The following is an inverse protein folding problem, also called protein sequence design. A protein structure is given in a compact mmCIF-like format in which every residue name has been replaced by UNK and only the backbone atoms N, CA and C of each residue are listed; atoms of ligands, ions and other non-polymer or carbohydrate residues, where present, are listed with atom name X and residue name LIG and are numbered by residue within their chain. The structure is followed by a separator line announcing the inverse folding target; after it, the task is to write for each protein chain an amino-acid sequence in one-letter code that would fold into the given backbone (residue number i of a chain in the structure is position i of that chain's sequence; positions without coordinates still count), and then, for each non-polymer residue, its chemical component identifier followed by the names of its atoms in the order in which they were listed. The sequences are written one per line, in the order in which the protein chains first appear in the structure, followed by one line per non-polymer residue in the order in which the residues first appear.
data_IF_743464704228
#
_entry.id   IF_743464704228
#
_cell.length_a   1.000
_cell.length_b   1.000
_cell.length_c   1.000
_cell.angle_alpha   90.00
_cell.angle_beta   90.00
_cell.angle_gamma   90.00
#
_symmetry.space_group_name_H-M   'P 1'
#
loop_
_entity.id
_entity.type
_entity.pdbx_description
1 polymer ?
#
# COMPACT_ATOMS: atom_id res chain seq x y z
N UNK A 1 -5.53 -21.23 10.96
CA UNK A 1 -4.44 -20.63 10.59
C UNK A 1 -5.23 -19.31 11.58
N UNK A 2 -4.46 -19.07 12.70
CA UNK A 2 -4.73 -17.48 12.72
C UNK A 2 -4.61 -16.23 12.39
N UNK A 3 -4.74 -15.50 12.37
CA UNK A 3 -4.81 -14.08 11.53
C UNK A 3 -3.42 -13.62 11.11
N UNK A 4 -2.64 -13.71 12.41
CA UNK A 4 -1.12 -13.61 12.81
C UNK A 4 -0.32 -14.49 11.86
N UNK A 5 -0.64 -15.96 12.02
CA UNK A 5 0.05 -16.85 11.16
C UNK A 5 0.04 -16.48 9.49
N UNK A 6 -1.49 -15.30 8.71
CA UNK A 6 -1.83 -15.45 7.57
C UNK A 6 -0.76 -14.32 7.25
N UNK A 7 -0.39 -13.19 7.98
CA UNK A 7 -0.05 -12.27 7.95
C UNK A 7 1.77 -12.84 8.00
N UNK A 8 2.21 -13.21 8.59
CA UNK A 8 3.41 -14.00 8.91
C UNK A 8 3.84 -14.52 7.61
N UNK A 9 3.11 -15.70 6.85
CA UNK A 9 3.49 -16.10 5.76
C UNK A 9 3.57 -15.24 4.31
N UNK A 10 2.60 -14.23 4.11
CA UNK A 10 2.31 -13.01 3.09
C UNK A 10 3.76 -12.06 3.24
N UNK A 11 4.00 -11.52 4.83
CA UNK A 11 5.33 -11.00 5.06
C UNK A 11 6.66 -11.57 4.57
N UNK A 12 6.42 -13.09 4.87
CA UNK A 12 8.23 -13.55 3.87
C UNK A 12 7.91 -13.05 2.65
N UNK A 13 7.20 -13.35 2.08
CA UNK A 13 6.27 -13.50 0.52
C UNK A 13 7.06 -11.71 0.09
N UNK A 14 6.93 -10.53 0.83
CA UNK A 14 6.74 -9.31 0.57
C UNK A 14 8.11 -9.02 1.28
N UNK A 15 8.96 -9.27 2.32
CA UNK A 15 10.26 -9.62 2.38
C UNK A 15 11.16 -9.81 1.41
N UNK A 16 10.85 -11.24 0.78
CA UNK A 16 11.58 -11.55 0.06
C UNK A 16 11.39 -10.95 -1.54
N UNK A 17 10.18 -10.23 -1.95
CA UNK A 17 10.22 -9.64 -2.89
C UNK A 17 11.06 -7.82 -2.64
N UNK A 18 10.64 -7.92 -1.78
CA UNK A 18 12.01 -6.43 -0.84
C UNK A 18 13.42 -6.25 -1.09
N UNK A 19 13.82 -7.83 -1.02
CA UNK A 19 15.56 -8.05 -0.95
C UNK A 19 15.70 -7.79 -2.22
N UNK A 20 14.59 -8.73 -3.86
CA UNK A 20 14.71 -8.56 -4.67
C UNK A 20 15.06 -7.18 -5.42
N UNK A 21 14.13 -6.45 -5.12
CA UNK A 21 13.74 -5.77 -5.95
C UNK A 21 14.67 -4.05 -5.12
N UNK A 22 15.39 -4.22 -3.90
CA UNK A 22 16.05 -2.87 -3.69
C UNK A 22 17.45 -2.67 -4.03
N UNK A 23 18.09 -4.22 -4.84
CA UNK A 23 19.30 -4.82 -5.75
C UNK A 23 18.67 -4.56 -7.12
N UNK A 24 17.45 -4.13 -7.68
CA UNK A 24 17.22 -4.43 -9.02
C UNK A 24 17.83 -2.90 -9.58
N UNK A 25 18.10 -2.82 -11.20
CA UNK A 25 18.65 -1.98 -12.17
C UNK A 25 17.45 -0.64 -12.34
N UNK A 26 17.77 0.55 -12.24
CA UNK A 26 17.30 1.78 -13.14
C UNK A 26 16.37 1.20 -14.39
N UNK A 27 17.06 0.24 -15.14
CA UNK A 27 16.08 -0.02 -16.02
C UNK A 27 14.69 -1.22 -15.56
N UNK A 28 14.89 -1.98 -14.48
CA UNK A 28 13.86 -2.67 -14.10
C UNK A 28 12.75 -1.47 -13.39
N UNK A 29 13.02 -0.32 -12.96
CA UNK A 29 12.04 0.46 -12.32
C UNK A 29 11.39 1.18 -13.31
N UNK A 30 11.90 1.33 -14.40
CA UNK A 30 11.44 2.10 -15.66
C UNK A 30 10.78 1.13 -16.05
N UNK A 31 10.86 -0.46 -16.52
CA UNK A 31 9.65 -0.93 -17.19
C UNK A 31 8.86 -1.35 -16.20
N UNK A 32 9.01 -1.56 -15.07
CA UNK A 32 7.69 -1.47 -13.61
C UNK A 32 6.97 -0.43 -14.26
N UNK A 33 7.58 1.12 -14.07
CA UNK A 33 6.30 1.62 -13.98
C UNK A 33 5.81 2.42 -15.32
N UNK A 34 6.49 1.61 -16.26
CA UNK A 34 5.86 1.59 -18.04
C UNK A 34 4.47 0.77 -17.75
N UNK A 35 4.89 -0.62 -16.77
CA UNK A 35 3.50 -1.84 -16.76
C UNK A 35 2.75 -0.61 -15.94
N UNK A 36 3.12 -0.29 -15.04
CA UNK A 36 2.16 0.48 -13.86
C UNK A 36 1.13 1.75 -14.60
N UNK A 37 1.85 2.12 -15.47
CA UNK A 37 1.01 2.93 -16.50
C UNK A 37 0.31 2.32 -17.21
N UNK A 38 0.50 1.37 -18.09
CA UNK A 38 -0.44 0.79 -18.98
C UNK A 38 -1.72 0.12 -18.45
N UNK A 39 -1.10 -0.98 -17.19
CA UNK A 39 -2.08 -1.95 -16.80
C UNK A 39 -3.07 -1.18 -15.50
N UNK A 40 -2.60 -0.27 -14.88
CA UNK A 40 -2.93 0.32 -13.74
C UNK A 40 -2.85 1.66 -13.42
N UNK A 41 -3.47 2.70 -14.28
CA UNK A 41 -2.87 4.15 -14.25
C UNK A 41 -2.69 5.08 -13.13
N UNK A 42 -3.68 4.87 -11.93
CA UNK A 42 -4.19 5.19 -10.86
C UNK A 42 -2.59 5.17 -9.76
N UNK A 43 -2.05 3.57 -9.58
CA UNK A 43 -0.76 3.14 -9.21
C UNK A 43 0.09 4.02 -9.50
N UNK A 44 0.35 4.42 -10.92
CA UNK A 44 1.22 5.01 -11.73
C UNK A 44 0.94 6.62 -11.40
N UNK A 45 -0.03 7.03 -11.10
CA UNK A 45 -0.66 8.41 -10.67
C UNK A 45 -0.04 8.46 -9.70
N UNK A 46 -0.04 7.65 -8.39
CA UNK A 46 0.33 7.68 -7.35
C UNK A 46 1.63 8.07 -6.92
N UNK A 47 2.13 6.96 -7.71
CA UNK A 47 3.65 7.16 -7.51
C UNK A 47 4.38 8.34 -8.18
N UNK A 48 4.02 9.02 -9.29
CA UNK A 48 3.96 10.14 -9.65
C UNK A 48 3.83 11.83 -9.01
N UNK A 49 2.89 11.51 -8.38
CA UNK A 49 2.29 12.45 -7.41
C UNK A 49 3.15 12.42 -6.49
N UNK A 50 3.56 11.16 -5.56
CA UNK A 50 4.48 11.65 -4.51
C UNK A 50 6.02 11.35 -4.77
N UNK A 51 6.83 11.40 -6.03
CA UNK A 51 7.54 12.09 -7.02
C UNK A 51 7.86 13.34 -7.19
N UNK A 52 6.94 14.18 -7.60
CA UNK A 52 7.29 15.64 -7.60
C UNK A 52 7.30 16.10 -6.50
N UNK A 53 6.60 15.72 -5.05
CA UNK A 53 6.72 16.25 -4.05
C UNK A 53 7.87 16.20 -3.19
N UNK A 54 8.62 14.92 -3.84
CA UNK A 54 10.11 14.59 -2.70
C UNK A 54 11.38 14.54 -3.39
N UNK A 55 12.67 14.39 -1.95
CA UNK A 55 13.51 14.46 -3.10
C UNK A 55 14.28 13.04 -3.17
N UNK A 56 15.33 13.35 -3.49
CA UNK A 56 15.75 11.90 -4.55
C UNK A 56 16.00 10.88 -3.39
N UNK A 57 15.92 10.66 -2.13
CA UNK A 57 16.18 9.97 -1.22
C UNK A 57 15.00 9.42 -0.80
N UNK A 58 13.50 10.41 -0.88
CA UNK A 58 12.26 9.76 -0.55
C UNK A 58 12.06 8.92 -1.65
N UNK A 59 11.88 9.26 -2.70
CA UNK A 59 11.67 9.04 -4.53
C UNK A 59 11.54 7.36 -4.34
N UNK A 60 12.84 7.44 -4.00
CA UNK A 60 14.28 5.91 -4.30
C UNK A 60 13.12 5.03 -3.23
N UNK A 61 12.67 5.39 -2.05
CA UNK A 61 12.13 4.69 -1.55
C UNK A 61 10.07 4.54 -1.28
N UNK A 62 10.22 5.49 -2.06
CA UNK A 62 7.94 5.52 -2.57
C UNK A 62 9.02 4.45 -3.62
N UNK A 63 9.42 4.57 -4.63
CA UNK A 63 9.42 3.22 -5.74
C UNK A 63 9.74 2.41 -5.14
N UNK A 64 10.28 1.68 -4.35
CA UNK A 64 10.28 0.81 -3.76
C UNK A 64 8.86 0.11 -3.39
N UNK A 65 8.59 0.70 -2.63
CA UNK A 65 7.25 0.56 -1.54
C UNK A 65 5.86 0.05 -3.22
N UNK A 66 6.13 1.29 -4.33
CA UNK A 66 4.98 1.21 -5.33
C UNK A 66 5.53 -0.32 -5.92
N UNK A 67 6.66 -0.55 -6.24
CA UNK A 67 7.28 -1.73 -7.02
C UNK A 67 7.17 -2.99 -5.88
N UNK A 68 6.97 -2.67 -4.85
CA UNK A 68 6.13 -4.21 -4.28
C UNK A 68 5.70 -4.45 -4.48
N UNK A 69 4.16 -3.33 -4.09
CA UNK A 69 3.14 -3.55 -4.45
C UNK A 69 2.35 -4.17 -5.57
N UNK A 70 2.97 -3.17 -6.83
CA UNK A 70 3.31 -4.13 -8.54
C UNK A 70 3.41 -5.94 -8.16
N UNK A 71 4.03 -5.38 -7.70
CA UNK A 71 4.75 -7.18 -7.69
C UNK A 71 3.99 -8.26 -7.20
N UNK A 72 3.83 -7.63 -5.84
CA UNK A 72 2.90 -8.29 -4.76
C UNK A 72 1.56 -8.82 -5.70
N UNK A 73 0.74 -7.76 -6.20
CA UNK A 73 -0.27 -7.69 -6.81
C UNK A 73 -0.21 -8.53 -7.92
N UNK A 74 0.47 -8.45 -9.25
CA UNK A 74 0.91 -9.13 -10.50
C UNK A 74 0.89 -10.37 -10.16
N UNK A 75 1.64 -11.48 -9.06
CA UNK A 75 1.90 -12.68 -9.14
C UNK A 75 0.38 -13.31 -8.74
N UNK A 76 -0.24 -12.69 -7.96
CA UNK A 76 -2.11 -13.21 -7.69
C UNK A 76 -2.59 -13.30 -8.52
N UNK A 77 -3.45 -13.78 -8.62
CA UNK A 77 -4.31 -14.17 -10.04
C UNK A 77 -5.70 -13.01 -10.30
N UNK A 78 -5.97 -12.59 -11.81
CA UNK A 78 -6.73 -11.65 -12.32
C UNK A 78 -6.67 -10.06 -12.37
N UNK A 79 -5.73 -9.78 -11.69
CA UNK A 79 -4.74 -8.53 -12.20
C UNK A 79 -4.94 -7.86 -13.59
N UNK A 80 -4.81 -8.71 -14.56
CA UNK A 80 -5.04 -8.80 -16.16
C UNK A 80 -5.96 -8.03 -16.54
N UNK A 81 -7.60 -8.84 -15.74
CA UNK A 81 -8.75 -8.78 -16.07
C UNK A 81 -9.60 -7.38 -15.61
N UNK A 82 -9.03 -6.41 -14.87
CA UNK A 82 -9.86 -5.07 -14.36
C UNK A 82 -8.85 -3.87 -14.58
N UNK A 83 -9.19 -2.89 -14.79
CA UNK A 83 -8.77 -1.57 -14.70
C UNK A 83 -9.31 -1.04 -13.53
N UNK A 84 -8.41 -0.61 -12.31
CA UNK A 84 -9.30 0.14 -11.39
C UNK A 84 -9.40 1.50 -11.79
N UNK A 85 -10.53 1.86 -11.39
CA UNK A 85 -10.88 3.37 -12.03
C UNK A 85 -11.21 4.56 -10.81
N UNK A 86 -10.75 5.59 -10.98
CA UNK A 86 -11.08 6.81 -9.72
C UNK A 86 -12.01 6.82 -8.55
N UNK A 87 -13.23 6.36 -9.27
CA UNK A 87 -14.53 6.21 -8.54
C UNK A 87 -14.41 4.99 -7.67
N UNK A 88 -14.01 4.13 -7.95
CA UNK A 88 -13.03 2.71 -6.95
C UNK A 88 -12.60 3.03 -5.77
N UNK A 89 -11.60 3.83 -6.35
CA UNK A 89 -10.22 4.60 -5.39
C UNK A 89 -11.24 5.19 -4.60
N UNK A 90 -11.72 6.22 -4.87
CA UNK A 90 -12.10 7.70 -4.26
C UNK A 90 -13.00 6.67 -2.92
N UNK A 91 -13.83 5.64 -3.29
CA UNK A 91 -15.26 4.88 -2.58
C UNK A 91 -14.11 4.73 -1.58
N UNK A 92 -13.11 3.75 -1.81
CA UNK A 92 -12.16 3.18 -0.87
C UNK A 92 -11.42 4.41 0.24
N UNK A 93 -11.17 5.40 -0.45
CA UNK A 93 -10.13 6.22 0.43
C UNK A 93 -11.39 7.29 1.59
N UNK A 94 -12.68 7.41 1.29
CA UNK A 94 -13.72 7.74 1.87
C UNK A 94 -13.48 6.90 3.11
N UNK A 95 -14.00 5.73 3.06
CA UNK A 95 -13.73 4.28 4.22
C UNK A 95 -12.75 4.50 5.09
N UNK A 96 -11.74 5.05 4.17
CA UNK A 96 -10.13 5.25 4.97
C UNK A 96 -9.82 6.56 6.05
N UNK A 97 -10.50 7.13 5.36
CA UNK A 97 -11.01 8.92 6.08
C UNK A 97 -11.48 8.85 7.25
N UNK A 98 -12.63 8.01 6.95
CA UNK A 98 -13.23 8.24 8.01
C UNK A 98 -13.21 7.17 8.94
N UNK A 99 -12.67 6.32 9.08
CA UNK A 99 -12.01 5.70 9.72
C UNK A 99 -10.79 6.15 10.54
N UNK A 100 -9.74 7.13 9.79
CA UNK A 100 -9.03 7.86 10.65
C UNK A 100 -9.15 8.64 11.68
N UNK A 101 -10.74 9.97 11.20
CA UNK A 101 -11.38 10.52 11.99
C UNK A 101 -11.70 9.44 13.24
N UNK A 102 -12.44 8.38 13.07
CA UNK A 102 -12.87 7.97 14.16
C UNK A 102 -11.46 7.46 15.09
N UNK A 103 -10.76 6.61 14.35
CA UNK A 103 -9.47 6.74 15.21
C UNK A 103 -8.55 7.80 16.40
N UNK A 104 -9.33 9.18 15.75
CA UNK A 104 -8.53 10.42 16.41
C UNK A 104 -9.13 10.94 17.15
N UNK A 105 -10.65 10.44 17.00
CA UNK A 105 -11.82 10.88 17.89
C UNK A 105 -12.28 10.35 19.02
N UNK A 106 -11.46 9.07 19.13
CA UNK A 106 -11.96 7.73 20.27
C UNK A 106 -11.05 7.62 21.11
N UNK A 107 -11.60 7.70 22.24
CA UNK A 107 -10.89 8.53 23.79
C UNK A 107 -11.00 7.02 24.34
N UNK A 108 -11.85 5.97 24.03
CA UNK A 108 -11.21 4.75 24.59
C UNK A 108 -10.24 3.73 23.98
N UNK A 109 -8.93 3.71 24.50
CA UNK A 109 -7.97 2.58 23.86
C UNK A 109 -8.49 1.31 23.43
N UNK A 110 -9.27 0.94 24.11
CA UNK A 110 -9.56 -0.37 23.44
C UNK A 110 -10.71 -0.79 22.60
N UNK A 111 -11.06 0.05 22.58
CA UNK A 111 -12.45 0.24 21.36
C UNK A 111 -11.80 0.99 19.89
N UNK A 112 -10.32 1.84 20.21
CA UNK A 112 -9.55 2.19 18.85
C UNK A 112 -8.91 0.79 18.68
N UNK A 113 -8.32 0.07 19.24
CA UNK A 113 -7.75 -1.12 18.90
C UNK A 113 -8.54 -2.24 18.56
N UNK A 114 -10.02 -2.66 18.94
CA UNK A 114 -10.79 -2.88 18.55
C UNK A 114 -10.93 -2.40 16.86
N UNK A 115 -11.44 -1.35 17.05
CA UNK A 115 -11.90 -0.61 15.44
C UNK A 115 -10.77 -1.33 14.72
N UNK A 116 -9.13 -1.18 15.28
CA UNK A 116 -8.10 -1.61 14.02
C UNK A 116 -7.94 -2.94 13.36
N UNK A 117 -8.44 -3.65 14.65
CA UNK A 117 -7.89 -5.20 14.59
C UNK A 117 -9.57 -5.52 13.31
N UNK A 118 -10.43 -5.06 13.90
CA UNK A 118 -11.76 -4.85 12.63
C UNK A 118 -11.51 -4.62 11.17
N UNK A 119 -10.98 -3.62 11.34
CA UNK A 119 -10.00 -3.20 10.18
C UNK A 119 -9.23 -3.95 9.51
N UNK A 120 -8.51 -4.16 9.99
CA UNK A 120 -7.33 -5.01 9.45
C UNK A 120 -7.55 -6.32 8.36
N UNK A 121 -8.98 -7.31 9.53
CA UNK A 121 -9.30 -8.54 9.46
C UNK A 121 -10.07 -8.42 8.28
N UNK A 122 -10.60 -7.18 7.74
CA UNK A 122 -11.36 -7.32 6.56
C UNK A 122 -10.56 -7.10 4.96
N UNK A 123 -9.10 -6.64 5.39
CA UNK A 123 -8.03 -6.58 4.08
C UNK A 123 -7.52 -7.81 4.01
N UNK A 124 -7.53 -8.32 2.09
CA UNK A 124 -6.63 -9.36 1.82
C UNK A 124 -5.10 -9.14 2.05
N UNK A 125 -4.89 -8.02 1.59
CA UNK A 125 -3.24 -7.15 1.30
C UNK A 125 -3.23 -6.45 2.53
N UNK A 126 -3.34 -7.26 4.07
CA UNK A 126 -3.05 -6.68 5.29
C UNK A 126 -1.81 -6.71 5.91
N UNK A 127 -0.85 -8.07 5.43
CA UNK A 127 0.23 -8.38 4.97
C UNK A 127 1.21 -7.12 4.35
N UNK A 128 0.74 -6.59 3.58
CA UNK A 128 1.16 -5.23 2.24
C UNK A 128 1.60 -4.03 3.42
N UNK A 129 -0.13 -4.18 3.84
CA UNK A 129 -0.46 -2.91 4.56
C UNK A 129 0.94 -2.61 6.05
N UNK A 130 0.78 -3.62 6.32
CA UNK A 130 1.27 -3.78 7.78
C UNK A 130 2.85 -3.28 7.55
N UNK A 131 3.66 -3.97 6.46
CA UNK A 131 5.04 -4.11 6.24
C UNK A 131 4.89 -2.49 5.56
N UNK A 132 4.39 -2.02 5.15
CA UNK A 132 4.07 -0.76 4.56
C UNK A 132 4.82 0.52 5.66
N UNK A 133 3.76 0.05 6.87
CA UNK A 133 3.65 1.02 8.23
C UNK A 133 5.24 0.93 8.46
N UNK A 134 5.45 -0.31 8.68
CA UNK A 134 7.03 -0.30 9.22
C UNK A 134 8.19 -0.43 8.58
N UNK A 135 7.83 -0.36 6.61
CA UNK A 135 9.22 0.49 6.22
C UNK A 135 9.12 1.92 6.37
N UNK A 136 7.89 2.73 6.37
CA UNK A 136 7.69 3.54 6.40
C UNK A 136 8.66 4.25 7.61
N UNK A 137 8.54 3.60 8.56
CA UNK A 137 8.65 3.93 9.99
C UNK A 137 10.26 3.54 10.43
N UNK A 138 10.72 2.62 9.80
CA UNK A 138 12.09 2.24 9.59
C UNK A 138 13.05 3.00 8.76
N UNK A 139 12.42 4.13 7.69
CA UNK A 139 12.99 4.98 6.98
C UNK A 139 13.88 6.49 7.39
N UNK A 140 14.35 6.46 7.85
CA UNK A 140 14.79 7.61 8.21
C UNK A 140 14.41 8.67 7.11
N UNK A 141 14.10 8.77 5.69
CA UNK A 141 14.23 9.66 4.49
C UNK A 141 12.76 10.16 4.65
N UNK A 142 11.83 9.01 4.72
CA UNK A 142 10.14 8.75 4.79
C UNK A 142 9.80 9.05 6.34
N UNK A 143 10.19 9.32 7.19
CA UNK A 143 10.44 10.11 8.52
C UNK A 143 9.76 11.25 8.36
N UNK A 144 11.48 12.28 8.22
CA UNK A 144 11.62 13.80 7.49
C UNK A 144 10.03 14.44 6.64
N UNK A 145 9.40 13.77 6.02
CA UNK A 145 8.05 13.89 5.39
C UNK A 145 7.37 14.81 6.54
N UNK A 146 6.94 13.74 8.05
CA UNK A 146 6.41 14.61 9.00
C UNK A 146 5.03 13.34 8.90
N UNK A 147 4.32 13.63 10.30
CA UNK A 147 3.25 13.21 10.24
C UNK A 147 2.08 13.11 9.10
N UNK A 148 1.81 14.56 8.58
CA UNK A 148 0.81 14.70 7.50
C UNK A 148 0.37 14.05 6.63
N UNK A 149 1.91 13.89 6.03
CA UNK A 149 2.07 12.94 5.09
C UNK A 149 2.36 11.72 4.52
N UNK A 150 2.84 11.27 6.23
CA UNK A 150 2.57 9.97 6.44
C UNK A 150 0.82 9.50 6.26
N UNK A 151 0.32 9.92 7.49
CA UNK A 151 -1.29 10.06 7.31
C UNK A 151 -1.87 9.74 5.63
N UNK A 152 -1.84 10.79 5.00
CA UNK A 152 -2.18 10.80 3.43
C UNK A 152 -1.55 9.80 2.66
N UNK A 153 -0.46 9.60 2.98
CA UNK A 153 0.13 8.65 2.38
C UNK A 153 -0.43 6.63 2.90
N UNK A 154 -0.93 7.08 3.99
CA UNK A 154 -1.20 5.97 4.29
C UNK A 154 -2.66 5.60 4.05
N UNK A 155 -3.42 6.54 4.28
CA UNK A 155 -4.70 6.45 3.70
C UNK A 155 -5.09 6.02 2.38
N UNK A 156 -4.47 6.97 1.54
CA UNK A 156 -4.45 6.57 -0.16
C UNK A 156 -3.28 5.06 -0.45
N UNK A 157 -2.65 4.64 0.27
CA UNK A 157 -1.86 3.68 -0.23
C UNK A 157 -3.22 1.73 0.40
N UNK A 158 -4.05 2.54 1.74
CA UNK A 158 -4.90 1.28 2.11
C UNK A 158 -6.49 1.27 1.24
N UNK A 159 -7.05 2.22 1.03
CA UNK A 159 -7.56 2.45 -0.42
C UNK A 159 -7.00 1.53 -1.37
N UNK A 160 -5.77 1.97 -2.20
CA UNK A 160 -5.13 1.00 -3.11
C UNK A 160 -5.22 -0.75 -2.87
N UNK A 161 -4.63 -0.61 -1.72
CA UNK A 161 -5.06 -2.44 -0.97
C UNK A 161 -6.38 -2.75 -1.38
N UNK A 162 -6.94 -2.11 -0.81
CA UNK A 162 -8.83 -2.59 -1.05
C UNK A 162 -9.19 -2.38 -2.37
N UNK A 163 -9.08 -1.66 -2.99
CA UNK A 163 -9.50 -1.85 -4.26
C UNK A 163 -8.64 -2.75 -5.32
N UNK A 164 -7.84 -3.17 -5.07
CA UNK A 164 -7.07 -4.22 -5.79
C UNK A 164 -7.67 -5.64 -5.21
N UNK A 165 -7.78 -5.29 -3.42
CA UNK A 165 -8.39 -6.80 -3.05
C UNK A 165 -9.91 -7.13 -3.66
N UNK A 166 -10.66 -6.19 -4.04
CA UNK A 166 -11.50 -6.44 -4.44
C UNK A 166 -11.37 -7.31 -6.12
N UNK A 167 -10.75 -7.18 -6.56
CA UNK A 167 -10.59 -7.21 -7.71
C UNK A 167 -10.12 -8.94 -7.44
N UNK A 168 -9.72 -9.29 -6.43
CA UNK A 168 -9.53 -11.05 -6.12
C UNK A 168 -10.85 -11.64 -5.91
N UNK A 169 -11.46 -10.63 -5.13
CA UNK A 169 -12.79 -11.42 -4.24
C UNK A 169 -13.62 -11.80 -5.38
N UNK A 170 -13.52 -11.08 -6.73
CA UNK A 170 -14.63 -11.33 -7.87
C UNK A 170 -14.42 -12.39 -8.46
N UNK A 171 -13.05 -13.17 -8.15
CA UNK A 171 -13.09 -15.07 -9.03
C UNK A 171 -13.24 -15.84 -8.09
#
# INVERSE_FOLDING_TARGET
MTLIDEIGFEMQEINSLHYDIKTESKEYFRKNEKEMAQKQFILWFFLTKGRLSFNKKQRKKLSIIFSIFWEYYKRRKNLSKYTITMEDFCEMQEKHISFMEYNEGESDPEKREEAFYLDLSLVTGRALDVWIYLYWDSSKALKKLGKEVHNEFIVDFRALINTFDKLEAIS
#
